data_IF_679920836519
#
_entry.id   IF_679920836519
#
_cell.length_a   1.000
_cell.length_b   1.000
_cell.length_c   1.000
_cell.angle_alpha   90.00
_cell.angle_beta   90.00
_cell.angle_gamma   90.00
#
_symmetry.space_group_name_H-M   'P 1'
#
loop_
_entity.id
_entity.type
_entity.pdbx_description
1 polymer ?
#
# COMPACT_ATOMS: atom_id res chain seq x y z
N UNK A 1 23.20 6.73 6.48
CA UNK A 1 22.34 6.59 7.68
C UNK A 1 21.40 7.77 7.92
N UNK A 2 21.81 8.79 7.81
CA UNK A 2 20.87 10.28 7.60
C UNK A 2 19.91 10.38 6.63
N UNK A 3 20.48 9.92 5.48
CA UNK A 3 19.14 9.81 3.93
C UNK A 3 17.99 8.72 4.13
N UNK A 4 18.69 7.45 5.11
CA UNK A 4 17.35 6.59 5.51
C UNK A 4 16.68 7.32 6.41
N UNK A 5 17.15 7.81 7.29
CA UNK A 5 16.48 8.65 8.01
C UNK A 5 15.32 9.76 7.85
N UNK A 6 15.83 11.14 6.61
CA UNK A 6 15.39 11.44 6.26
C UNK A 6 14.18 11.20 5.61
N UNK A 7 14.15 9.97 4.47
CA UNK A 7 13.27 9.14 3.55
C UNK A 7 11.98 8.79 4.12
N UNK A 8 12.39 8.64 5.64
CA UNK A 8 11.44 7.67 6.83
C UNK A 8 10.45 8.85 7.78
N UNK A 9 10.66 10.12 7.61
CA UNK A 9 10.29 11.18 8.16
C UNK A 9 9.66 11.81 6.87
N UNK A 10 10.35 12.01 5.58
CA UNK A 10 9.62 12.68 4.73
C UNK A 10 8.42 11.95 4.47
N UNK A 11 8.57 10.70 4.40
CA UNK A 11 7.42 9.98 3.87
C UNK A 11 6.15 9.72 4.81
N UNK A 12 6.93 10.05 6.26
CA UNK A 12 5.49 10.20 7.43
C UNK A 12 4.68 11.29 7.18
N UNK A 13 5.38 12.29 7.24
CA UNK A 13 5.02 13.60 6.94
C UNK A 13 4.14 14.20 5.72
N UNK A 14 4.52 13.10 4.39
CA UNK A 14 3.44 13.11 2.91
C UNK A 14 2.47 12.11 3.86
N UNK A 15 2.24 11.77 4.75
CA UNK A 15 0.89 10.66 4.67
C UNK A 15 -0.18 11.81 5.22
N UNK A 16 0.37 12.57 6.32
CA UNK A 16 -0.69 13.27 7.04
C UNK A 16 -1.69 13.98 6.60
N UNK A 17 -1.83 14.47 5.29
CA UNK A 17 -2.53 15.13 4.62
C UNK A 17 -3.88 14.03 4.00
N UNK A 18 -3.47 12.51 3.57
CA UNK A 18 -4.00 11.70 3.58
C UNK A 18 -4.90 11.43 4.43
N UNK A 19 -4.21 11.40 5.43
CA UNK A 19 -5.25 10.63 6.29
C UNK A 19 -5.96 11.77 6.89
N UNK A 20 -5.94 13.07 7.05
CA UNK A 20 -7.01 14.14 7.05
C UNK A 20 -8.03 14.39 6.51
N UNK A 21 -7.16 14.20 5.07
CA UNK A 21 -8.58 13.90 4.09
C UNK A 21 -9.34 12.89 3.99
N UNK A 22 -9.12 11.65 4.38
CA UNK A 22 -9.52 10.20 4.57
C UNK A 22 -11.13 10.19 4.39
N UNK A 23 -11.74 11.50 5.43
CA UNK A 23 -13.21 11.26 5.54
C UNK A 23 -14.23 11.67 4.41
N UNK A 24 -13.38 12.97 3.81
CA UNK A 24 -13.14 13.66 2.56
C UNK A 24 -13.50 13.16 1.12
N UNK A 25 -12.33 11.63 1.33
CA UNK A 25 -12.36 11.34 0.21
C UNK A 25 -13.11 9.82 -0.25
N UNK A 26 -13.33 9.36 1.07
CA UNK A 26 -14.40 8.35 1.46
C UNK A 26 -16.21 8.65 1.04
N UNK A 27 -16.43 9.69 1.08
CA UNK A 27 -17.44 10.77 0.80
C UNK A 27 -17.86 10.85 -0.54
N UNK A 28 -16.68 10.94 -1.28
CA UNK A 28 -16.33 11.80 -2.45
C UNK A 28 -16.40 10.36 -3.65
N UNK A 29 -15.57 9.28 -3.31
CA UNK A 29 -15.71 8.31 -3.98
C UNK A 29 -15.72 6.89 -3.27
N UNK A 30 -16.20 5.81 -4.12
CA UNK A 30 -16.27 4.45 -3.77
C UNK A 30 -14.62 3.98 -3.13
N UNK A 31 -15.18 3.23 -1.78
CA UNK A 31 -13.87 2.53 -0.91
C UNK A 31 -12.91 1.98 -2.41
N UNK A 32 -13.68 1.03 -3.18
CA UNK A 32 -13.30 -0.04 -4.12
C UNK A 32 -11.97 0.86 -5.34
N UNK A 33 -12.67 2.03 -5.65
CA UNK A 33 -12.09 2.93 -6.70
C UNK A 33 -11.01 3.13 -5.95
N UNK A 34 -10.68 3.81 -4.35
CA UNK A 34 -9.17 4.54 -3.82
C UNK A 34 -8.73 3.20 -4.18
N UNK A 35 -9.24 2.21 -3.60
CA UNK A 35 -8.58 0.58 -3.47
C UNK A 35 -7.46 0.86 -4.67
N UNK A 36 -8.61 0.72 -5.90
CA UNK A 36 -7.63 0.73 -7.55
C UNK A 36 -6.41 1.97 -7.39
N UNK A 37 -7.03 2.84 -7.10
CA UNK A 37 -6.09 3.96 -6.91
C UNK A 37 -4.68 3.39 -6.31
N UNK A 38 -4.56 2.81 -5.10
CA UNK A 38 -3.54 2.70 -4.23
C UNK A 38 -2.54 1.56 -4.24
N UNK A 39 -3.59 0.72 -5.43
CA UNK A 39 -2.50 -0.44 -6.28
C UNK A 39 -1.54 -0.36 -7.05
N UNK A 40 -2.52 1.07 -7.64
CA UNK A 40 -1.70 1.72 -9.04
C UNK A 40 -0.72 2.23 -8.48
N UNK A 41 -0.98 3.45 -7.63
CA UNK A 41 0.29 3.84 -7.19
C UNK A 41 1.48 3.57 -6.41
N UNK A 42 1.01 2.37 -5.60
CA UNK A 42 1.87 1.42 -4.85
C UNK A 42 3.08 0.81 -6.25
N UNK A 43 2.14 0.13 -7.40
CA UNK A 43 3.06 -0.50 -8.26
C UNK A 43 3.60 0.21 -9.34
N UNK A 44 3.45 1.61 -9.32
CA UNK A 44 4.01 2.83 -10.21
C UNK A 44 5.40 2.90 -9.50
N UNK A 45 5.68 2.94 -8.22
CA UNK A 45 6.39 3.69 -6.66
C UNK A 45 7.52 2.61 -7.23
N UNK A 46 6.95 1.23 -6.87
CA UNK A 46 8.27 -0.09 -6.86
C UNK A 46 8.78 0.06 -7.98
N UNK A 47 7.81 -0.11 -9.50
CA UNK A 47 8.49 0.13 -10.36
C UNK A 47 9.26 1.12 -10.89
N UNK A 48 9.05 2.44 -10.26
CA UNK A 48 10.49 3.17 -10.75
C UNK A 48 11.50 3.64 -9.91
N UNK A 49 11.51 2.83 -8.66
CA UNK A 49 12.18 2.41 -7.63
C UNK A 49 13.36 1.39 -8.42
N UNK A 50 12.60 0.27 -9.33
CA UNK A 50 13.26 -0.48 -9.77
C UNK A 50 14.45 -0.07 -10.98
N UNK A 51 14.00 1.09 -11.70
CA UNK A 51 14.75 1.76 -12.24
C UNK A 51 15.57 2.55 -12.14
N UNK A 52 16.05 2.85 -10.57
CA UNK A 52 16.94 4.08 -10.53
C UNK A 52 17.89 3.40 -9.62
N UNK A 53 18.80 3.80 -9.52
CA UNK A 53 20.00 3.78 -8.57
C UNK A 53 20.39 5.02 -7.53
N UNK A 54 19.66 6.63 -7.88
CA UNK A 54 19.85 7.78 -7.67
C UNK A 54 19.21 7.73 -6.38
N UNK A 55 20.12 8.09 -5.14
CA UNK A 55 19.24 8.41 -3.46
C UNK A 55 18.38 9.53 -3.63
N UNK A 56 18.44 10.37 -4.78
CA UNK A 56 18.02 11.63 -4.27
C UNK A 56 16.34 11.11 -5.21
N UNK A 57 16.82 10.97 -6.26
CA UNK A 57 15.48 10.84 -6.85
C UNK A 57 14.51 9.37 -6.26
N UNK A 58 15.10 8.38 -5.59
CA UNK A 58 14.47 8.06 -4.39
C UNK A 58 13.37 8.41 -3.52
N UNK A 59 14.02 9.60 -3.10
CA UNK A 59 13.92 10.99 -2.00
C UNK A 59 12.40 11.38 -2.68
N UNK A 60 12.41 12.15 -3.93
CA UNK A 60 11.32 12.31 -4.89
C UNK A 60 10.36 11.56 -5.34
N UNK A 61 10.27 10.27 -5.48
CA UNK A 61 9.59 9.64 -5.62
C UNK A 61 8.56 9.40 -4.27
N UNK A 62 8.85 9.44 -3.00
CA UNK A 62 8.24 8.69 -2.16
C UNK A 62 7.08 9.91 -2.05
N UNK A 63 7.09 10.80 -2.72
CA UNK A 63 5.78 11.74 -2.99
C UNK A 63 4.43 10.62 -3.67
N UNK A 64 4.65 9.63 -4.49
CA UNK A 64 3.66 8.37 -4.71
C UNK A 64 3.26 7.93 -3.06
N UNK A 65 3.84 7.50 -1.78
CA UNK A 65 3.56 7.02 -1.13
C UNK A 65 2.12 7.80 -0.35
N UNK A 66 2.06 9.11 -0.53
CA UNK A 66 0.66 9.80 -0.54
C UNK A 66 -0.20 9.21 -0.32
N UNK A 67 -0.17 8.36 -1.55
CA UNK A 67 -1.83 8.15 -2.57
C UNK A 67 -1.72 6.38 -1.95
N UNK A 68 -0.80 5.99 -1.48
CA UNK A 68 -0.69 4.67 -1.66
C UNK A 68 -1.08 3.87 -0.33
N UNK A 69 0.13 3.98 1.04
CA UNK A 69 -0.44 3.24 2.31
C UNK A 69 -1.64 4.04 3.29
N UNK A 70 -1.90 5.42 3.34
CA UNK A 70 -3.07 5.35 3.84
C UNK A 70 -4.33 5.71 3.32
N UNK A 71 -4.10 5.10 1.78
CA UNK A 71 -5.72 5.02 1.10
C UNK A 71 -6.21 3.38 1.47
N UNK A 72 -5.09 2.60 1.17
CA UNK A 72 -4.89 1.50 1.51
C UNK A 72 -5.47 1.13 2.82
N UNK A 73 -4.98 1.38 4.21
CA UNK A 73 -5.65 1.43 5.43
C UNK A 73 -6.85 2.33 5.40
N UNK A 74 -7.31 3.32 4.96
CA UNK A 74 -8.54 3.84 4.99
C UNK A 74 -9.74 3.11 4.61
N UNK A 75 -9.26 2.41 3.33
CA UNK A 75 -9.97 2.10 2.25
C UNK A 75 -10.47 0.65 2.89
N UNK A 76 -9.25 -0.33 2.97
CA UNK A 76 -9.65 -1.72 3.81
C UNK A 76 -10.41 -1.50 5.24
N UNK A 77 -10.22 -0.53 5.95
CA UNK A 77 -10.82 -0.66 7.07
C UNK A 77 -12.37 -0.16 7.03
N UNK A 78 -12.52 0.63 5.89
CA UNK A 78 -14.37 0.95 5.56
C UNK A 78 -14.48 -0.58 5.15
N UNK A 79 -13.75 -0.86 4.28
CA UNK A 79 -14.78 -2.38 3.46
C UNK A 79 -14.92 -3.05 4.52
N UNK A 80 -13.88 -3.71 5.11
CA UNK A 80 -14.28 -4.33 6.56
C UNK A 80 -15.35 -3.90 7.37
N UNK A 81 -15.62 -2.52 7.70
CA UNK A 81 -16.42 -2.06 8.39
C UNK A 81 -18.05 -2.73 7.41
N UNK A 82 -17.79 -2.51 6.35
CA UNK A 82 -19.33 -2.70 5.45
C UNK A 82 -19.92 -3.56 5.34
N UNK A 83 -18.89 -5.06 5.00
CA UNK A 83 -19.01 -6.58 4.93
C UNK A 83 -19.31 -7.14 5.73
N UNK A 84 -18.79 -6.60 7.27
CA UNK A 84 -18.83 -7.19 8.83
C UNK A 84 -20.73 -6.82 9.53
N UNK A 85 -21.04 -7.71 10.14
CA UNK A 85 -21.92 -7.85 11.03
C UNK A 85 -21.79 -6.65 11.60
N UNK A 86 -23.38 -6.10 12.22
CA UNK A 86 -23.02 -4.97 13.16
C UNK A 86 -22.19 -5.52 14.35
N UNK A 87 -22.41 -6.47 14.80
CA UNK A 87 -22.46 -7.24 16.19
C UNK A 87 -20.36 -7.09 16.10
N UNK A 88 -19.78 -7.78 14.94
CA UNK A 88 -18.62 -8.26 15.22
C UNK A 88 -17.61 -7.29 14.51
N UNK A 89 -18.26 -6.05 13.86
CA UNK A 89 -17.69 -4.85 13.32
C UNK A 89 -15.76 -4.53 13.92
N UNK A 90 -15.80 -4.22 15.06
CA UNK A 90 -14.86 -4.53 15.69
C UNK A 90 -13.50 -4.98 15.78
N UNK A 91 -14.22 -6.18 16.13
CA UNK A 91 -13.18 -7.56 16.17
C UNK A 91 -12.85 -8.19 14.39
N UNK A 92 -13.61 -8.03 13.74
CA UNK A 92 -13.33 -8.10 12.19
C UNK A 92 -12.25 -7.31 11.81
N UNK A 93 -12.49 -5.68 11.86
CA UNK A 93 -11.29 -4.89 12.00
C UNK A 93 -9.45 -4.95 12.56
N UNK A 94 -9.88 -5.50 14.01
CA UNK A 94 -8.57 -5.58 14.28
C UNK A 94 -7.66 -6.93 14.25
N UNK A 95 -8.65 -8.49 13.85
CA UNK A 95 -8.22 -9.54 13.14
C UNK A 95 -7.39 -9.32 11.69
N UNK A 96 -8.11 -8.32 10.65
CA UNK A 96 -7.90 -8.25 9.61
C UNK A 96 -6.40 -7.09 9.46
N UNK A 97 -6.53 -5.60 10.41
CA UNK A 97 -5.96 -5.37 10.53
C UNK A 97 -4.48 -6.05 11.29
N UNK A 98 -4.14 -7.15 12.11
CA UNK A 98 -3.81 -7.95 12.33
C UNK A 98 -2.94 -8.85 11.60
N UNK A 99 -3.22 -9.72 10.89
CA UNK A 99 -3.59 -10.52 9.22
C UNK A 99 -2.42 -9.54 8.67
N UNK A 100 -2.89 -8.35 8.05
CA UNK A 100 -2.18 -7.26 7.05
C UNK A 100 -1.05 -6.66 8.06
N UNK A 101 -0.55 -6.02 8.82
CA UNK A 101 0.16 -6.15 10.02
C UNK A 101 1.17 -7.02 10.25
N UNK A 102 0.71 -7.69 10.86
CA UNK A 102 1.61 -8.88 11.18
C UNK A 102 2.13 -9.99 10.21
N UNK A 103 1.05 -10.41 9.46
CA UNK A 103 1.27 -11.21 8.19
C UNK A 103 2.50 -10.86 7.39
N UNK A 104 2.16 -9.58 7.01
CA UNK A 104 3.13 -8.98 6.06
C UNK A 104 4.62 -7.95 6.34
N UNK A 105 4.45 -7.84 7.65
CA UNK A 105 5.67 -7.61 8.15
C UNK A 105 6.52 -9.17 8.46
N UNK A 106 6.31 -10.12 8.60
CA UNK A 106 6.56 -11.67 8.33
C UNK A 106 6.96 -11.40 7.59
N UNK A 107 6.08 -11.62 6.37
CA UNK A 107 6.61 -12.52 5.01
C UNK A 107 7.33 -11.49 4.00
N UNK A 108 6.69 -9.97 4.07
CA UNK A 108 7.07 -9.59 3.08
C UNK A 108 9.24 -8.92 3.00
N UNK A 109 9.45 -8.98 4.24
CA UNK A 109 10.64 -8.52 4.41
C UNK A 109 11.54 -9.89 4.41
N UNK A 110 11.20 -10.99 4.53
CA UNK A 110 11.96 -12.35 4.22
C UNK A 110 12.28 -12.73 2.95
N UNK A 111 11.07 -12.69 2.54
CA UNK A 111 10.74 -12.78 0.86
C UNK A 111 11.40 -11.61 0.03
N UNK A 112 11.67 -10.52 0.26
CA UNK A 112 11.87 -9.23 -0.43
C UNK A 112 13.82 -9.79 0.08
N UNK A 113 14.23 -9.96 1.51
CA UNK A 113 15.51 -10.49 1.78
C UNK A 113 16.18 -11.41 1.18
N UNK A 114 15.19 -12.73 0.75
CA UNK A 114 15.69 -13.34 0.12
C UNK A 114 15.75 -13.51 -1.47
N UNK A 115 14.94 -12.72 -1.95
CA UNK A 115 14.96 -12.30 -3.46
C UNK A 115 16.33 -11.25 -3.60
N UNK A 116 16.57 -10.31 -2.74
CA UNK A 116 17.51 -9.37 -2.91
C UNK A 116 18.88 -9.99 -3.33
N UNK A 117 19.19 -10.91 -2.51
CA UNK A 117 20.74 -11.67 -2.09
C UNK A 117 20.26 -12.77 -3.14
N UNK A 118 19.56 -12.94 -4.00
CA UNK A 118 19.95 -14.04 -5.11
C UNK A 118 19.59 -13.68 -6.48
N UNK A 119 18.70 -12.30 -6.50
CA UNK A 119 18.41 -11.97 -7.52
C UNK A 119 19.01 -10.24 -8.10
N UNK A 120 19.19 -9.91 -6.77
CA UNK A 120 19.59 -8.14 -6.86
C UNK A 120 18.47 -7.50 -6.51
N UNK A 121 18.77 -6.02 -5.62
CA UNK A 121 17.69 -5.36 -5.26
C UNK A 121 16.99 -4.68 -6.73
N UNK A 122 17.42 -4.30 -7.45
CA UNK A 122 16.46 -3.72 -8.72
C UNK A 122 15.42 -4.88 -9.11
N UNK A 123 15.85 -6.24 -9.60
CA UNK A 123 14.68 -7.29 -9.88
C UNK A 123 14.28 -7.52 -8.66
N UNK A 124 14.11 -7.24 -7.24
CA UNK A 124 12.95 -7.58 -6.21
C UNK A 124 12.27 -6.86 -5.97
N UNK A 125 12.35 -5.71 -6.84
CA UNK A 125 11.40 -4.51 -6.91
C UNK A 125 10.42 -4.74 -7.83
N UNK A 126 11.30 -5.24 -9.02
CA UNK A 126 10.28 -5.74 -10.37
C UNK A 126 9.55 -6.98 -9.85
N UNK A 127 9.49 -7.22 -9.02
CA UNK A 127 8.65 -8.46 -8.26
C UNK A 127 7.48 -8.48 -7.84
N UNK A 128 8.29 -7.60 -6.87
CA UNK A 128 6.95 -6.70 -5.72
C UNK A 128 6.15 -5.55 -6.29
N UNK A 129 6.65 -5.26 -7.48
CA UNK A 129 6.05 -4.30 -8.42
C UNK A 129 4.70 -4.68 -9.03
N UNK A 130 4.92 -6.48 -9.76
CA UNK A 130 4.02 -7.19 -10.12
C UNK A 130 3.02 -7.71 -9.04
N UNK A 131 3.05 -8.14 -7.87
CA UNK A 131 2.29 -8.30 -6.75
C UNK A 131 1.14 -7.16 -6.48
N UNK A 132 1.74 -6.06 -6.68
CA UNK A 132 1.04 -4.75 -6.87
C UNK A 132 0.00 -4.76 -8.15
N UNK A 133 0.36 -4.94 -9.55
CA UNK A 133 -0.27 -5.54 -10.47
C UNK A 133 -1.79 -6.42 -10.40
N UNK A 134 -0.97 -7.34 -9.64
CA UNK A 134 -1.98 -8.92 -9.62
C UNK A 134 -2.91 -8.22 -8.29
N UNK A 135 -2.59 -7.27 -6.95
CA UNK A 135 -3.71 -7.13 -5.97
C UNK A 135 -4.64 -5.79 -6.86
N UNK A 136 -4.09 -4.96 -8.20
CA UNK A 136 -4.89 -4.40 -8.94
C UNK A 136 -6.32 -5.09 -9.42
N UNK A 137 -5.44 -6.34 -10.34
CA UNK A 137 -6.31 -6.99 -11.23
C UNK A 137 -7.68 -7.67 -9.81
N UNK A 138 -6.87 -7.99 -8.59
CA UNK A 138 -8.05 -8.70 -7.98
C UNK A 138 -9.14 -7.55 -7.00
N UNK A 139 -8.64 -6.28 -7.11
CA UNK A 139 -9.95 -5.54 -6.42
C UNK A 139 -10.69 -5.58 -7.71
N UNK A 140 -10.33 -5.42 -9.56
CA UNK A 140 -11.12 -5.11 -10.49
C UNK A 140 -12.48 -6.89 -10.34
N UNK A 141 -11.49 -7.57 -10.64
CA UNK A 141 -12.18 -8.62 -10.51
C UNK A 141 -13.17 -8.49 -8.90
N UNK A 142 -12.67 -7.80 -7.79
CA UNK A 142 -14.31 -7.78 -7.03
C UNK A 142 -15.24 -7.22 -6.80
N UNK A 143 -14.60 -6.11 -7.68
CA UNK A 143 -15.68 -4.69 -8.36
C UNK A 143 -16.37 -5.52 -9.05
N UNK A 144 -16.42 -6.13 -10.19
CA UNK A 144 -17.12 -6.88 -10.80
C UNK A 144 -18.54 -8.40 -10.65
N UNK A 145 -17.74 -8.50 -9.32
CA UNK A 145 -18.47 -9.65 -8.65
C UNK A 145 -19.71 -9.16 -7.73
N UNK A 146 -19.19 -7.43 -7.85
CA UNK A 146 -20.53 -6.79 -6.80
C UNK A 146 -21.39 -6.28 -7.47
N UNK A 147 -21.05 -5.93 -9.37
CA UNK A 147 -22.11 -5.52 -10.05
C UNK A 147 -23.20 -6.54 -10.61
#
# INVERSE_FOLDING_TARGET
>A
NSQISLKWSLQSLLEIPTYLAGSYLLKKYSSLNLLKLSAIMITVQFLLFALTNDSNIIIILCVFQVFSTPLILITSKRLIFEVSPKKLRSSSQLIALSIFMGGSSLIIPTVAGFLSINIGYNYTLMVLSLFGCLAYCLIVLLNYLQE
#
